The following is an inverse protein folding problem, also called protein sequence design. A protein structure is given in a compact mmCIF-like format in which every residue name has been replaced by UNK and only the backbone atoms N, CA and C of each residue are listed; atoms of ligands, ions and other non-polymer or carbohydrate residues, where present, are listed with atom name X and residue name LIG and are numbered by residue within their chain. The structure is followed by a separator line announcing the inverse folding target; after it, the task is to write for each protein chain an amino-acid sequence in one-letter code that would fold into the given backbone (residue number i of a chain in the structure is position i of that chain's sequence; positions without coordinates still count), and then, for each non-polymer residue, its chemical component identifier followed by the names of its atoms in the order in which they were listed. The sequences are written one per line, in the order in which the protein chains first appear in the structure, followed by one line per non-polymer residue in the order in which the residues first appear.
data_IF_147913067838
#
_entry.id   IF_147913067838
#
_cell.length_a   1.000
_cell.length_b   1.000
_cell.length_c   1.000
_cell.angle_alpha   90.00
_cell.angle_beta   90.00
_cell.angle_gamma   90.00
#
_symmetry.space_group_name_H-M   'P 1'
#
loop_
_entity.id
_entity.type
_entity.pdbx_description
1 polymer ?
#
# COMPACT_ATOMS: atom_id res chain seq x y z
N UNK A 1 -14.23 -23.82 15.69
CA UNK A 1 -14.52 -23.62 17.08
C UNK A 1 -14.62 -21.77 16.70
N UNK A 2 -15.78 -21.06 16.49
CA UNK A 2 -15.77 -19.41 16.48
C UNK A 2 -14.32 -18.51 16.91
N UNK A 3 -13.96 -18.08 16.40
CA UNK A 3 -12.67 -17.15 16.63
C UNK A 3 -13.25 -16.40 17.99
N UNK A 4 -12.38 -16.88 18.78
CA UNK A 4 -12.22 -15.78 20.19
C UNK A 4 -11.59 -15.08 20.14
N UNK A 5 -11.55 -13.62 20.15
CA UNK A 5 -10.96 -12.40 20.23
C UNK A 5 -10.16 -12.49 22.00
N UNK A 6 -8.80 -12.31 21.85
CA UNK A 6 -8.31 -12.57 23.39
C UNK A 6 -7.31 -11.35 22.96
N UNK A 7 -7.40 -10.11 23.64
CA UNK A 7 -6.28 -9.07 23.44
C UNK A 7 -5.05 -9.16 24.04
N UNK A 8 -5.01 -9.96 25.16
CA UNK A 8 -3.99 -10.38 25.78
C UNK A 8 -3.01 -10.90 24.85
N UNK A 9 -3.37 -11.84 23.88
CA UNK A 9 -2.62 -13.02 23.49
C UNK A 9 -2.24 -11.85 22.25
N UNK A 10 -3.66 -11.41 21.71
CA UNK A 10 -2.74 -10.20 20.27
C UNK A 10 -1.46 -9.63 20.77
N UNK A 11 -1.52 -8.91 22.71
CA UNK A 11 -0.39 -7.73 23.11
C UNK A 11 1.03 -9.20 22.90
N UNK A 12 0.65 -10.10 23.33
CA UNK A 12 1.70 -10.70 23.27
C UNK A 12 2.48 -11.43 22.13
N UNK A 13 1.80 -11.97 21.34
CA UNK A 13 1.92 -12.38 20.01
C UNK A 13 2.38 -11.12 18.90
N UNK A 14 2.31 -10.25 19.07
CA UNK A 14 3.12 -8.78 18.38
C UNK A 14 3.95 -8.33 18.86
N UNK A 15 4.61 -8.13 19.95
CA UNK A 15 5.54 -7.96 21.19
C UNK A 15 5.39 -6.55 21.41
N UNK A 16 4.22 -5.95 21.16
CA UNK A 16 3.41 -4.65 21.63
C UNK A 16 3.59 -3.94 23.19
N UNK A 17 3.98 -4.76 23.97
CA UNK A 17 3.60 -4.48 25.41
C UNK A 17 3.84 -3.43 25.88
N UNK A 18 5.06 -2.88 25.39
CA UNK A 18 6.00 -1.38 25.15
C UNK A 18 4.46 -0.45 24.64
N UNK A 19 4.39 -0.52 23.85
CA UNK A 19 3.46 0.29 23.20
C UNK A 19 1.71 0.47 24.21
N UNK A 20 1.37 -0.49 24.67
CA UNK A 20 0.64 -0.59 25.60
C UNK A 20 0.87 0.23 26.93
N UNK A 21 1.50 -0.15 27.30
CA UNK A 21 2.20 0.76 28.32
C UNK A 21 2.41 2.06 27.98
N UNK A 22 3.15 2.85 27.28
CA UNK A 22 2.97 4.00 26.57
C UNK A 22 1.34 4.64 26.40
N UNK A 23 0.29 3.68 25.98
CA UNK A 23 -1.10 4.01 25.53
C UNK A 23 -1.74 4.43 26.75
N UNK A 24 -1.70 3.50 27.52
CA UNK A 24 -2.46 3.79 29.08
C UNK A 24 -1.64 4.73 29.85
N UNK A 25 -0.81 5.17 29.77
CA UNK A 25 -0.38 7.12 30.21
C UNK A 25 -1.49 7.68 30.03
N UNK A 26 -1.96 7.66 28.64
CA UNK A 26 -2.74 8.48 27.92
C UNK A 26 -4.40 8.46 28.13
N UNK A 27 -4.71 6.72 28.29
CA UNK A 27 -5.84 6.37 28.11
C UNK A 27 -5.59 5.01 29.51
N UNK A 28 -6.02 5.03 30.85
CA UNK A 28 -5.52 4.63 31.46
C UNK A 28 -6.80 2.99 31.39
N UNK A 29 -7.81 3.21 30.71
CA UNK A 29 -8.74 2.08 30.55
C UNK A 29 -8.31 1.42 29.17
N UNK A 30 -7.54 1.74 28.24
CA UNK A 30 -7.29 1.37 27.09
C UNK A 30 -7.80 -0.30 26.87
N UNK A 31 -7.00 -0.83 27.73
CA UNK A 31 -7.79 -2.20 27.60
C UNK A 31 -9.03 -2.84 27.09
N UNK A 32 -9.77 -1.90 27.75
CA UNK A 32 -11.29 -2.45 28.21
C UNK A 32 -12.11 -1.24 26.78
N UNK A 33 -11.37 -0.25 26.57
CA UNK A 33 -11.92 0.15 24.93
C UNK A 33 -11.63 -0.31 24.31
N UNK A 34 -10.51 -0.94 23.94
CA UNK A 34 -10.63 -1.55 22.42
C UNK A 34 -11.22 -3.10 22.69
N UNK A 35 -11.63 -3.90 23.51
CA UNK A 35 -12.48 -4.75 23.83
C UNK A 35 -13.56 -4.07 23.51
N UNK A 36 -14.13 -2.93 23.81
CA UNK A 36 -15.57 -2.95 23.35
C UNK A 36 -15.44 -2.37 22.08
N UNK A 37 -14.48 -1.75 21.09
CA UNK A 37 -14.58 -1.60 20.04
C UNK A 37 -14.48 -2.87 19.09
N UNK A 38 -13.83 -3.50 19.48
CA UNK A 38 -13.72 -5.30 18.87
C UNK A 38 -15.00 -5.96 19.37
N UNK A 39 -16.17 -5.65 20.14
CA UNK A 39 -17.28 -6.51 20.01
C UNK A 39 -18.53 -5.35 19.03
N UNK A 40 -18.39 -4.17 19.05
CA UNK A 40 -19.17 -3.47 18.58
C UNK A 40 -18.47 -3.82 16.71
N UNK A 41 -17.12 -3.76 16.43
CA UNK A 41 -16.79 -4.30 15.29
C UNK A 41 -17.12 -6.15 14.90
N UNK A 42 -17.31 -6.86 16.04
CA UNK A 42 -17.92 -7.84 15.82
C UNK A 42 -19.22 -8.09 14.94
N UNK A 43 -19.99 -7.61 15.56
CA UNK A 43 -20.94 -7.42 14.75
C UNK A 43 -21.86 -6.18 13.53
N UNK A 44 -20.84 -5.48 13.31
CA UNK A 44 -20.77 -4.68 12.16
C UNK A 44 -19.86 -5.54 10.87
N UNK A 45 -18.94 -6.13 11.25
CA UNK A 45 -18.13 -6.88 10.37
C UNK A 45 -18.52 -7.53 8.78
N UNK A 46 -19.98 -8.08 9.52
CA UNK A 46 -20.80 -8.59 8.08
C UNK A 46 -20.84 -7.86 6.93
N UNK A 47 -21.78 -6.72 7.58
CA UNK A 47 -22.77 -5.44 6.94
C UNK A 47 -20.73 -4.88 5.92
N UNK A 48 -19.80 -4.80 6.68
CA UNK A 48 -18.44 -4.31 6.02
C UNK A 48 -18.23 -5.56 4.79
N UNK A 49 -18.44 -6.65 5.37
CA UNK A 49 -18.12 -7.64 4.01
C UNK A 49 -19.08 -7.62 3.44
N UNK A 50 -20.72 -7.48 2.97
CA UNK A 50 -21.41 -7.12 2.08
C UNK A 50 -21.24 -6.31 1.40
N UNK A 51 -20.95 -4.95 2.02
CA UNK A 51 -20.87 -3.69 0.93
C UNK A 51 -19.56 -4.36 0.29
N UNK A 52 -18.34 -4.53 0.67
CA UNK A 52 -17.21 -4.77 -0.05
C UNK A 52 -17.07 -5.89 -1.09
N UNK A 53 -18.24 -7.12 -0.82
CA UNK A 53 -18.40 -7.91 -1.75
C UNK A 53 -19.51 -6.89 -3.06
N UNK A 54 -20.52 -6.29 -2.89
CA UNK A 54 -20.89 -5.22 -3.97
C UNK A 54 -20.02 -4.20 -5.13
N UNK A 55 -19.26 -3.52 -3.97
CA UNK A 55 -18.19 -2.98 -4.58
C UNK A 55 -17.12 -3.62 -5.29
N UNK A 56 -16.54 -5.00 -5.30
CA UNK A 56 -15.70 -5.92 -5.96
C UNK A 56 -16.74 -5.71 -7.13
N UNK A 57 -17.74 -6.65 -6.75
CA UNK A 57 -18.92 -6.99 -8.65
C UNK A 57 -18.74 -5.99 -9.15
N UNK A 58 -18.80 -4.02 -8.78
CA UNK A 58 -19.08 -3.34 -9.53
C UNK A 58 -17.50 -3.59 -10.26
N UNK A 59 -16.89 -3.52 -9.76
CA UNK A 59 -15.50 -3.52 -10.09
C UNK A 59 -15.17 -4.78 -11.05
N UNK A 60 -15.36 -6.00 -11.18
CA UNK A 60 -15.00 -7.49 -11.77
C UNK A 60 -15.99 -6.64 -13.11
N UNK A 61 -17.40 -6.28 -12.73
CA UNK A 61 -18.23 -5.91 -14.41
C UNK A 61 -18.42 -5.04 -15.25
N UNK A 62 -17.08 -4.18 -14.79
CA UNK A 62 -17.01 -3.19 -15.21
C UNK A 62 -15.99 -3.31 -16.70
N UNK A 63 -16.61 -3.01 -18.15
CA UNK A 63 -15.91 -3.02 -19.22
C UNK A 63 -14.44 -2.64 -19.58
N UNK A 64 -14.59 -0.83 -18.95
CA UNK A 64 -13.24 -0.72 -18.62
C UNK A 64 -11.92 -1.24 -17.79
N UNK A 65 -12.35 -1.96 -17.00
CA UNK A 65 -11.75 -2.99 -16.12
C UNK A 65 -11.21 -4.32 -16.38
N UNK A 66 -11.61 -4.49 -18.01
CA UNK A 66 -11.58 -5.87 -18.26
C UNK A 66 -9.85 -6.33 -18.42
N UNK A 67 -8.69 -5.42 -18.48
CA UNK A 67 -7.61 -5.41 -18.19
C UNK A 67 -7.15 -5.09 -16.96
N UNK A 68 -7.32 -5.43 -16.14
CA UNK A 68 -7.29 -5.62 -14.40
C UNK A 68 -6.63 -6.93 -14.61
N UNK A 69 -5.32 -7.54 -13.54
CA UNK A 69 -5.21 -8.73 -13.54
C UNK A 69 -5.99 -9.69 -12.83
N UNK A 70 -6.35 -8.77 -11.65
CA UNK A 70 -7.40 -9.28 -10.94
C UNK A 70 -7.83 -8.26 -9.51
N UNK A 71 -8.84 -8.24 -9.00
CA UNK A 71 -9.39 -7.77 -7.44
C UNK A 71 -9.80 -8.89 -6.75
N UNK A 72 -9.33 -8.54 -5.42
CA UNK A 72 -9.74 -8.86 -3.95
C UNK A 72 -10.32 -7.53 -2.85
N UNK A 73 -10.77 -8.16 -1.96
CA UNK A 73 -11.30 -7.59 -0.84
C UNK A 73 -11.20 -8.18 0.29
N UNK A 74 -10.53 -7.60 1.66
CA UNK A 74 -10.56 -7.90 2.90
C UNK A 74 -11.21 -6.90 3.67
N UNK A 75 -11.87 -7.65 4.88
CA UNK A 75 -12.32 -7.13 6.19
C UNK A 75 -11.04 -7.26 7.29
N UNK A 76 -10.76 -6.23 7.38
CA UNK A 76 -9.97 -6.14 8.52
C UNK A 76 -10.37 -7.16 9.62
N UNK A 77 -8.96 -8.14 10.06
CA UNK A 77 -8.95 -8.98 11.50
C UNK A 77 -9.05 -8.07 12.55
N UNK A 78 -9.78 -8.85 13.25
CA UNK A 78 -10.21 -8.20 15.09
C UNK A 78 -8.55 -8.03 15.71
N UNK A 79 -7.81 -8.64 15.40
CA UNK A 79 -6.18 -9.17 16.35
C UNK A 79 -5.12 -7.79 15.40
N UNK A 80 -5.76 -7.48 13.89
CA UNK A 80 -4.61 -6.37 13.36
C UNK A 80 -5.79 -4.74 13.70
N UNK A 81 -7.07 -4.36 14.32
CA UNK A 81 -7.67 -3.83 14.27
C UNK A 81 -6.94 -3.77 15.61
N UNK A 82 -6.90 -3.88 16.45
CA UNK A 82 -6.43 -3.77 18.20
C UNK A 82 -5.14 -3.73 18.07
N UNK A 83 -4.19 -4.19 17.40
CA UNK A 83 -3.00 -3.35 16.95
C UNK A 83 -2.60 -2.14 16.69
N UNK A 84 -3.33 -1.86 15.73
CA UNK A 84 -3.97 -0.67 15.01
C UNK A 84 -4.10 0.38 15.89
N UNK A 85 -4.87 0.26 16.53
CA UNK A 85 -5.68 1.20 17.99
C UNK A 85 -4.59 1.35 19.02
N UNK A 86 -3.94 0.31 19.46
CA UNK A 86 -2.81 0.49 20.10
C UNK A 86 -1.52 1.01 19.54
N UNK A 87 -0.86 1.18 18.39
CA UNK A 87 0.15 1.60 18.01
C UNK A 87 -0.45 3.23 17.84
N UNK A 88 -1.31 3.48 16.99
CA UNK A 88 -1.91 5.02 16.93
C UNK A 88 -2.06 5.73 18.22
N UNK A 89 -2.72 5.02 19.03
CA UNK A 89 -2.79 6.08 20.39
C UNK A 89 -1.09 5.65 21.37
N UNK A 90 -0.71 5.25 20.99
CA UNK A 90 0.87 4.95 21.52
C UNK A 90 1.89 6.37 20.34
N UNK A 91 1.26 6.81 19.67
CA UNK A 91 1.97 8.30 19.26
C UNK A 91 1.95 9.20 19.52
N UNK A 92 3.29 9.63 19.69
CA UNK A 92 3.41 11.26 20.34
C UNK A 92 3.32 12.07 18.89
N UNK A 93 3.05 13.14 19.01
CA UNK A 93 2.57 13.90 17.98
C UNK A 93 4.40 14.52 17.54
N UNK A 94 5.22 14.61 16.07
CA UNK A 94 6.32 14.89 15.73
C UNK A 94 6.32 15.91 15.05
N UNK A 95 5.17 16.58 14.88
CA UNK A 95 4.81 18.15 14.53
C UNK A 95 3.45 18.53 15.00
N UNK A 96 3.41 19.75 15.38
CA UNK A 96 2.19 20.41 15.36
C UNK A 96 0.87 20.11 14.47
N UNK A 97 1.62 20.17 13.49
CA UNK A 97 0.28 19.96 11.88
C UNK A 97 -0.09 18.38 12.46
N UNK A 98 0.77 17.32 13.20
CA UNK A 98 -0.40 16.30 13.19
C UNK A 98 -1.14 16.10 14.85
N UNK A 99 -1.21 17.13 15.08
CA UNK A 99 -1.77 16.88 16.58
C UNK A 99 -3.63 16.32 15.82
N UNK A 100 -4.47 17.04 15.40
CA UNK A 100 -5.54 16.61 14.76
C UNK A 100 -5.55 15.01 14.54
N UNK A 101 -4.87 15.04 14.02
CA UNK A 101 -4.54 13.32 13.29
C UNK A 101 -4.47 12.28 14.57
N UNK A 102 -3.83 12.71 15.66
CA UNK A 102 -3.22 12.21 17.07
C UNK A 102 -4.35 11.98 17.42
N UNK A 103 -5.13 13.53 18.05
CA UNK A 103 -6.19 13.36 18.75
C UNK A 103 -7.32 12.92 18.34
N UNK A 104 -7.68 12.73 17.15
CA UNK A 104 -8.95 11.95 17.33
C UNK A 104 -8.55 10.13 16.91
N UNK A 105 -7.45 9.66 17.17
CA UNK A 105 -7.27 8.74 17.45
C UNK A 105 -7.27 8.01 19.08
N UNK A 106 -6.57 9.15 19.73
CA UNK A 106 -6.79 9.06 21.33
C UNK A 106 -8.44 9.08 21.76
N UNK A 107 -9.14 9.94 21.00
CA UNK A 107 -10.74 9.87 21.45
C UNK A 107 -11.50 8.85 21.02
N UNK A 108 -10.64 7.78 20.10
CA UNK A 108 -10.99 6.78 19.30
C UNK A 108 -11.78 5.96 20.74
N UNK A 109 -13.29 4.57 20.29
CA UNK A 109 -14.24 4.83 21.11
C UNK A 109 -15.14 4.01 20.43
N UNK A 110 -15.81 3.02 20.85
CA UNK A 110 -16.78 2.11 20.45
C UNK A 110 -18.13 2.88 19.55
N UNK A 111 -18.06 4.14 19.89
CA UNK A 111 -19.35 4.61 19.02
C UNK A 111 -18.66 5.37 17.70
N UNK A 112 -17.22 6.31 17.46
CA UNK A 112 -16.85 6.68 16.69
C UNK A 112 -15.39 6.06 15.88
N UNK A 113 -15.37 4.59 16.27
CA UNK A 113 -14.40 4.00 15.52
C UNK A 113 -14.35 3.77 14.03
N UNK A 114 -15.56 3.99 13.51
CA UNK A 114 -15.96 3.53 11.90
C UNK A 114 -16.02 4.63 11.17
N UNK A 115 -16.10 6.08 11.99
CA UNK A 115 -16.16 7.36 10.97
C UNK A 115 -14.16 7.63 10.70
N UNK A 116 -13.80 7.05 12.52
CA UNK A 116 -12.06 7.55 12.20
C UNK A 116 -11.54 6.55 10.98
N UNK A 117 -11.69 5.07 11.49
CA UNK A 117 -11.09 4.03 10.68
C UNK A 117 -11.28 3.82 9.38
N UNK A 118 -10.83 4.24 8.70
CA UNK A 118 -11.21 4.31 6.99
C UNK A 118 -11.12 3.24 6.44
N UNK A 119 -10.02 2.43 6.94
CA UNK A 119 -9.49 1.05 6.34
C UNK A 119 -9.81 -0.12 6.77
N UNK A 120 -10.92 0.00 7.62
CA UNK A 120 -11.65 -1.72 7.96
C UNK A 120 -12.14 -2.24 6.59
N UNK A 121 -12.62 -1.65 5.90
CA UNK A 121 -12.78 -2.66 4.51
C UNK A 121 -11.53 -2.35 3.77
N UNK A 122 -11.20 -2.94 2.55
CA UNK A 122 -10.71 -2.85 1.91
C UNK A 122 -10.30 -3.58 0.46
N UNK A 123 -10.53 -2.85 -1.07
CA UNK A 123 -10.45 -3.70 -1.98
C UNK A 123 -8.58 -3.41 -2.65
N UNK A 124 -8.19 -4.43 -3.18
CA UNK A 124 -6.77 -4.13 -3.98
C UNK A 124 -7.16 -4.79 -4.87
N UNK A 125 -7.00 -3.71 -6.39
CA UNK A 125 -6.82 -4.16 -7.52
C UNK A 125 -5.80 -4.26 -8.25
N UNK A 126 -5.21 -5.17 -8.79
CA UNK A 126 -3.93 -5.31 -9.09
C UNK A 126 -3.82 -5.09 -10.51
N UNK A 127 -3.12 -4.42 -11.59
CA UNK A 127 -2.60 -4.09 -12.94
C UNK A 127 -1.58 -5.04 -13.17
N UNK A 128 -1.17 -5.31 -14.33
CA UNK A 128 0.02 -6.11 -15.11
C UNK A 128 1.24 -5.18 -15.38
N UNK A 129 0.55 -3.53 -16.18
CA UNK A 129 1.71 -2.82 -16.41
C UNK A 129 0.88 -1.41 -15.85
N UNK A 130 1.90 -0.64 -15.34
CA UNK A 130 1.87 0.25 -14.52
C UNK A 130 1.10 1.75 -15.59
N UNK A 131 1.30 1.18 -17.15
CA UNK A 131 0.40 2.32 -17.75
C UNK A 131 -1.27 1.94 -17.92
N UNK A 132 -1.48 1.13 -16.88
CA UNK A 132 -2.92 0.98 -17.02
C UNK A 132 -3.73 1.84 -15.87
N UNK A 133 -2.55 2.45 -15.34
CA UNK A 133 -3.08 3.44 -13.91
C UNK A 133 -4.34 4.12 -14.02
N UNK A 134 -4.46 4.68 -15.44
CA UNK A 134 -5.36 5.47 -15.88
C UNK A 134 -6.14 5.19 -15.85
N UNK A 135 -6.85 3.88 -16.89
CA UNK A 135 -8.08 3.17 -16.89
C UNK A 135 -9.01 3.05 -15.40
N UNK A 136 -7.69 1.95 -13.93
CA UNK A 136 -8.84 2.53 -13.29
C UNK A 136 -8.70 3.76 -12.96
N UNK A 137 -8.02 4.50 -12.68
CA UNK A 137 -8.45 5.49 -11.58
C UNK A 137 -9.13 6.53 -12.67
N UNK A 138 -9.55 6.36 -14.11
CA UNK A 138 -10.55 7.53 -14.77
C UNK A 138 -11.99 6.09 -13.86
N UNK A 139 -11.68 5.40 -13.78
CA UNK A 139 -13.31 4.34 -13.72
C UNK A 139 -13.66 5.05 -12.49
N UNK A 140 -12.46 5.06 -11.14
CA UNK A 140 -12.94 5.43 -10.03
C UNK A 140 -13.37 6.58 -9.96
N UNK A 141 -12.86 7.67 -10.81
CA UNK A 141 -12.94 9.23 -10.80
C UNK A 141 -14.74 9.04 -11.23
N UNK A 142 -15.00 8.26 -12.42
CA UNK A 142 -16.62 8.13 -12.65
C UNK A 142 -17.40 7.58 -12.04
N UNK A 143 -17.03 6.92 -11.29
CA UNK A 143 -18.07 5.87 -10.10
C UNK A 143 -18.09 6.84 -8.98
N UNK A 144 -16.97 7.43 -8.68
CA UNK A 144 -16.93 8.22 -7.37
C UNK A 144 -16.51 9.08 -7.07
N UNK A 145 -16.40 10.23 -7.96
CA UNK A 145 -16.17 11.25 -8.06
C UNK A 145 -17.51 12.18 -9.31
N UNK A 146 -18.04 13.03 -8.17
CA UNK A 146 -19.27 13.84 -9.37
C UNK A 146 -19.07 15.14 -9.00
N UNK A 147 -17.84 15.99 -9.26
CA UNK A 147 -17.88 17.11 -9.88
C UNK A 147 -17.56 18.19 -8.66
N UNK A 148 -16.75 19.22 -8.79
CA UNK A 148 -16.68 20.52 -8.06
C UNK A 148 -16.41 20.54 -6.65
N UNK A 149 -16.65 19.16 -6.24
CA UNK A 149 -16.77 19.69 -4.39
C UNK A 149 -15.42 19.29 -4.04
N UNK A 150 -15.62 20.08 -2.87
CA UNK A 150 -14.27 20.12 -1.79
C UNK A 150 -14.57 18.51 -1.73
N UNK A 151 -13.38 17.97 -1.29
CA UNK A 151 -13.37 16.52 -0.76
C UNK A 151 -13.93 16.72 0.55
N UNK A 152 -14.73 15.65 1.01
CA UNK A 152 -15.80 15.74 2.33
C UNK A 152 -15.08 15.81 3.94
N UNK A 153 -13.67 15.89 3.47
CA UNK A 153 -13.32 15.84 4.69
C UNK A 153 -13.28 16.83 5.64
N UNK A 154 -13.94 18.05 4.92
CA UNK A 154 -14.12 19.75 5.21
C UNK A 154 -15.79 19.54 5.88
N UNK A 155 -16.33 18.31 5.34
CA UNK A 155 -17.82 18.61 5.73
C UNK A 155 -17.97 17.69 6.66
N UNK A 156 -17.40 16.42 6.90
CA UNK A 156 -17.72 15.40 7.96
C UNK A 156 -18.08 15.78 9.77
N UNK A 157 -18.06 17.22 9.67
CA UNK A 157 -19.13 18.06 10.93
C UNK A 157 -20.47 18.43 10.53
N UNK A 158 -20.95 17.89 9.01
CA UNK A 158 -22.62 18.43 8.79
C UNK A 158 -22.95 16.88 8.45
N UNK A 159 -23.55 15.83 9.35
CA UNK A 159 -23.86 14.30 8.87
C UNK A 159 -24.82 14.66 8.37
N UNK A 160 -25.76 15.31 7.86
CA UNK A 160 -27.37 15.78 7.47
C UNK A 160 -27.33 15.86 6.44
N UNK A 161 -26.43 16.19 5.24
CA UNK A 161 -26.03 16.68 3.87
C UNK A 161 -25.10 15.69 3.19
N UNK A 162 -25.13 14.40 3.94
CA UNK A 162 -23.81 13.70 2.93
C UNK A 162 -24.65 13.17 1.63
N UNK A 163 -23.74 13.12 0.36
CA UNK A 163 -24.25 12.71 -0.42
C UNK A 163 -24.90 11.44 -0.74
N UNK A 164 -26.47 11.22 -1.32
CA UNK A 164 -26.98 9.50 -0.87
C UNK A 164 -26.48 8.60 -2.30
N UNK A 165 -24.85 8.78 -2.85
CA UNK A 165 -24.65 8.16 -3.54
C UNK A 165 -22.99 7.74 -3.39
N UNK A 166 -22.20 6.53 -3.94
CA UNK A 166 -20.90 7.15 -3.03
C UNK A 166 -19.91 7.38 -3.68
N UNK A 167 -19.15 8.12 -2.95
CA UNK A 167 -18.31 9.14 -3.21
C UNK A 167 -16.43 8.85 -2.45
N UNK A 168 -15.81 9.92 -3.02
CA UNK A 168 -14.18 9.63 -2.62
C UNK A 168 -14.84 10.82 -1.44
N UNK A 169 -13.67 10.23 -0.47
CA UNK A 169 -14.00 11.08 1.02
C UNK A 169 -13.03 11.93 0.80
N UNK A 170 -11.92 11.68 0.83
CA UNK A 170 -10.09 11.88 0.84
C UNK A 170 -9.47 12.06 -0.42
N UNK A 171 -8.75 13.26 -0.57
CA UNK A 171 -7.68 13.34 -1.70
C UNK A 171 -7.34 11.97 -1.36
N UNK A 172 -7.02 11.47 -2.78
CA UNK A 172 -6.31 9.95 -3.20
C UNK A 172 -4.74 10.00 -2.48
N UNK A 173 -3.96 9.23 -2.11
CA UNK A 173 -3.01 9.42 -2.13
C UNK A 173 -2.23 8.33 -2.90
N UNK A 174 -0.61 9.20 -4.23
CA UNK A 174 -0.18 8.19 -4.44
C UNK A 174 1.07 8.05 -3.97
N UNK A 175 1.64 6.71 -3.26
CA UNK A 175 2.97 6.53 -2.63
C UNK A 175 4.03 6.22 -3.79
N UNK A 176 4.81 6.72 -3.83
CA UNK A 176 5.86 6.43 -4.55
C UNK A 176 7.37 6.08 -3.83
N UNK A 177 8.42 5.20 -4.68
CA UNK A 177 9.23 4.82 -3.97
C UNK A 177 10.32 5.82 -4.47
N UNK A 178 10.48 6.85 -5.72
CA UNK A 178 11.32 7.55 -5.81
C UNK A 178 10.57 8.53 -6.75
N UNK A 179 11.51 9.82 -7.18
CA UNK A 179 10.29 10.38 -8.41
C UNK A 179 10.50 10.40 -9.79
N UNK A 180 11.47 8.81 -9.81
CA UNK A 180 11.56 8.36 -11.56
C UNK A 180 9.98 7.69 -11.42
N UNK A 181 9.67 6.78 -10.40
CA UNK A 181 8.41 6.55 -10.85
C UNK A 181 7.31 7.64 -11.38
N UNK A 182 7.45 8.58 -10.78
CA UNK A 182 6.03 9.42 -11.26
C UNK A 182 6.27 9.83 -12.96
N UNK A 183 7.03 9.12 -13.66
CA UNK A 183 7.34 9.00 -15.28
C UNK A 183 5.93 8.45 -15.35
N UNK A 184 5.40 7.52 -15.14
CA UNK A 184 4.06 6.53 -15.64
C UNK A 184 2.77 7.67 -14.90
N UNK A 185 3.12 8.76 -14.51
CA UNK A 185 1.89 9.35 -13.75
C UNK A 185 1.68 10.84 -14.45
N UNK A 186 2.46 11.07 -15.65
CA UNK A 186 2.80 12.55 -16.31
C UNK A 186 1.29 13.00 -16.52
N UNK A 187 0.00 12.40 -16.57
CA UNK A 187 -1.36 12.62 -16.93
C UNK A 187 -1.87 12.47 -15.95
N UNK A 188 -1.04 12.89 -14.26
CA UNK A 188 -1.95 12.87 -13.15
C UNK A 188 -2.40 14.26 -12.80
N UNK A 189 -3.56 14.68 -12.79
CA UNK A 189 -3.36 16.33 -12.30
C UNK A 189 -3.35 16.23 -10.22
N UNK A 190 -1.87 16.72 -10.43
CA UNK A 190 -1.49 16.93 -9.46
C UNK A 190 -1.95 17.63 -8.05
N UNK A 191 -3.15 18.47 -9.08
CA UNK A 191 -4.15 19.25 -7.58
C UNK A 191 -5.09 17.84 -6.67
N UNK A 192 -5.03 16.51 -7.68
CA UNK A 192 -6.28 15.89 -7.34
C UNK A 192 -5.36 14.54 -6.39
N UNK A 193 -4.29 14.51 -5.99
CA UNK A 193 -3.89 13.36 -5.30
C UNK A 193 -2.41 14.06 -3.94
N UNK A 194 -2.13 13.38 -3.22
CA UNK A 194 -1.33 13.73 -2.28
C UNK A 194 -0.03 12.60 -2.84
N UNK A 195 0.75 13.38 -3.00
CA UNK A 195 1.78 12.42 -3.07
C UNK A 195 3.23 11.93 -2.02
N UNK A 196 3.22 10.72 -1.44
CA UNK A 196 3.98 10.02 -0.52
C UNK A 196 5.16 9.55 -0.90
N UNK A 197 6.14 10.24 -0.73
CA UNK A 197 7.90 9.58 -1.10
C UNK A 197 7.66 7.81 0.12
N UNK A 198 7.63 7.00 -0.45
CA UNK A 198 7.83 5.96 0.46
C UNK A 198 9.13 5.33 0.32
N UNK A 199 10.24 5.30 1.97
CA UNK A 199 11.12 5.04 2.16
C UNK A 199 11.61 3.43 1.94
N UNK A 200 10.78 2.89 1.89
CA UNK A 200 10.43 1.18 2.08
C UNK A 200 10.79 0.74 0.86
N UNK A 201 10.37 1.21 -0.19
CA UNK A 201 9.90 0.50 -1.67
C UNK A 201 8.12 0.15 -2.23
N UNK A 202 7.32 0.79 -1.34
CA UNK A 202 6.14 0.87 -1.35
C UNK A 202 5.92 2.12 -2.65
N UNK A 203 5.17 0.98 -3.31
CA UNK A 203 4.11 1.93 -4.08
C UNK A 203 2.55 1.74 -4.43
N UNK A 204 1.89 2.53 -4.83
CA UNK A 204 0.62 2.03 -4.59
C UNK A 204 -0.75 3.35 -4.79
N UNK A 205 -1.67 3.32 -5.78
CA UNK A 205 -2.85 4.47 -5.56
C UNK A 205 -3.81 4.27 -4.22
N UNK A 206 -4.00 4.80 -3.45
CA UNK A 206 -5.19 4.77 -2.19
C UNK A 206 -6.53 5.52 -2.51
N UNK A 207 -7.32 5.38 -2.78
CA UNK A 207 -8.57 5.70 -2.65
C UNK A 207 -9.43 5.47 -1.65
N UNK A 208 -9.83 6.35 -0.52
CA UNK A 208 -11.49 6.11 0.26
C UNK A 208 -12.09 6.29 0.09
N UNK A 209 -13.55 5.91 -0.58
CA UNK A 209 -14.62 5.75 -0.75
C UNK A 209 -15.71 5.84 0.66
N UNK A 210 -16.55 6.34 0.75
CA UNK A 210 -17.92 6.51 1.55
C UNK A 210 -18.37 5.52 0.38
N UNK A 211 -19.63 4.57 0.80
CA UNK A 211 -20.36 3.72 0.20
C UNK A 211 -21.27 3.28 1.50
N UNK A 212 -22.61 4.01 1.10
CA UNK A 212 -23.86 3.79 2.85
C UNK A 212 -23.08 3.63 3.65
N UNK A 213 -22.31 5.08 4.28
CA UNK A 213 -21.68 4.86 5.57
C UNK A 213 -20.58 4.29 5.77
N UNK A 214 -19.73 3.63 5.19
CA UNK A 214 -19.20 2.63 5.42
C UNK A 214 -18.12 3.03 4.40
N UNK A 215 -16.84 2.82 4.98
CA UNK A 215 -15.73 3.77 4.71
C UNK A 215 -14.86 2.23 3.82
N UNK A 216 -14.22 2.43 2.30
CA UNK A 216 -13.77 1.44 1.88
C UNK A 216 -12.94 2.09 1.13
N UNK A 217 -11.18 1.17 1.89
CA UNK A 217 -9.72 1.79 1.00
C UNK A 217 -10.15 0.72 -0.06
N UNK A 218 -10.17 1.59 -1.28
CA UNK A 218 -9.26 0.92 -2.83
C UNK A 218 -8.03 1.69 -2.85
N UNK A 219 -6.79 0.06 -2.92
CA UNK A 219 -5.68 0.38 -3.49
C UNK A 219 -5.62 -0.50 -4.28
N UNK A 220 -4.66 -0.14 -6.08
CA UNK A 220 -4.38 -0.70 -6.91
C UNK A 220 -2.90 -0.55 -6.81
N UNK A 221 -1.85 -1.48 -7.34
CA UNK A 221 -0.94 -1.68 -7.47
C UNK A 221 -0.79 -2.71 -8.92
N UNK A 222 0.51 -2.64 -9.36
CA UNK A 222 0.86 -3.60 -10.08
C UNK A 222 1.33 -4.95 -9.45
N UNK A 223 1.26 -6.58 -10.41
CA UNK A 223 1.65 -7.30 -9.85
C UNK A 223 2.81 -7.20 -9.21
N UNK A 224 4.00 -6.46 -9.78
CA UNK A 224 5.19 -6.36 -8.93
C UNK A 224 5.31 -5.79 -8.01
N UNK A 225 4.27 -4.80 -7.58
CA UNK A 225 4.47 -4.02 -6.77
C UNK A 225 4.26 -4.94 -5.37
N UNK A 226 2.84 -5.77 -5.60
CA UNK A 226 1.78 -7.05 -4.73
C UNK A 226 3.23 -8.35 -4.39
N UNK A 227 4.11 -8.13 -5.54
CA UNK A 227 5.05 -9.76 -5.38
C UNK A 227 6.20 -9.04 -3.86
N UNK A 228 6.65 -7.48 -4.05
CA UNK A 228 7.59 -6.97 -3.13
C UNK A 228 6.31 -7.24 -2.01
N UNK A 229 5.26 -6.80 -2.12
CA UNK A 229 4.67 -6.37 -0.49
C UNK A 229 4.25 -7.79 -0.10
N UNK A 230 4.21 -8.30 -0.29
CA UNK A 230 3.84 -10.04 0.36
C UNK A 230 4.55 -10.44 1.00
N UNK A 231 5.50 -10.45 -0.13
CA UNK A 231 7.22 -11.37 0.43
C UNK A 231 7.59 -10.40 1.77
N UNK A 232 7.59 -9.17 1.84
CA UNK A 232 8.14 -8.47 2.73
C UNK A 232 6.94 -7.93 3.73
N UNK A 233 5.77 -8.51 3.59
CA UNK A 233 4.54 -8.40 5.01
C UNK A 233 5.05 -9.25 6.07
N UNK A 234 5.44 -10.31 5.67
CA UNK A 234 5.17 -11.66 6.73
C UNK A 234 6.72 -12.11 7.02
N UNK A 235 7.78 -11.43 6.10
CA UNK A 235 9.37 -11.47 6.55
C UNK A 235 10.06 -10.32 7.47
N UNK A 236 9.61 -9.22 7.03
CA UNK A 236 10.29 -8.13 7.06
C UNK A 236 9.97 -7.48 8.49
N UNK A 237 8.20 -7.22 8.29
CA UNK A 237 7.17 -6.76 9.25
C UNK A 237 6.64 -6.53 10.82
N UNK A 238 6.72 -8.26 9.92
CA UNK A 238 5.84 -9.50 11.23
C UNK A 238 6.96 -10.02 12.04
N UNK A 239 7.93 -9.93 11.49
CA UNK A 239 9.72 -10.62 12.11
C UNK A 239 9.84 -10.10 13.80
N UNK A 240 9.99 -11.27 14.42
CA UNK A 240 10.11 -11.10 15.82
C UNK A 240 11.63 -10.78 16.05
N UNK A 241 12.33 -11.00 15.22
CA UNK A 241 13.74 -11.16 15.56
C UNK A 241 14.40 -10.23 15.11
N UNK A 242 14.81 -9.39 16.17
CA UNK A 242 15.71 -8.39 16.17
C UNK A 242 17.09 -8.23 15.43
N UNK A 243 17.62 -9.43 16.21
CA UNK A 243 19.01 -9.75 15.37
C UNK A 243 18.99 -9.86 13.42
N UNK A 244 18.09 -10.30 12.87
CA UNK A 244 17.93 -10.36 11.69
C UNK A 244 17.04 -9.11 10.66
N UNK A 245 16.74 -8.25 11.19
CA UNK A 245 15.42 -6.79 11.10
C UNK A 245 16.48 -6.58 9.87
N UNK A 246 18.15 -5.74 10.17
CA UNK A 246 18.36 -5.36 9.45
C UNK A 246 18.90 -6.28 8.01
N UNK A 247 19.20 -7.01 7.60
CA UNK A 247 19.43 -8.36 6.77
C UNK A 247 18.28 -7.84 6.15
N UNK A 248 17.15 -8.51 7.18
CA UNK A 248 15.84 -8.36 5.82
C UNK A 248 15.54 -7.59 5.40
N UNK A 249 15.62 -6.01 6.45
CA UNK A 249 15.55 -5.01 5.52
C UNK A 249 16.27 -4.50 4.07
N UNK A 250 17.59 -4.99 4.42
CA UNK A 250 18.62 -4.96 3.19
C UNK A 250 17.88 -5.75 2.21
N UNK A 251 17.40 -7.46 2.49
CA UNK A 251 17.33 -7.98 1.47
C UNK A 251 16.11 -7.70 0.69
N UNK A 252 14.92 -7.00 1.61
CA UNK A 252 13.43 -6.22 1.03
C UNK A 252 13.88 -5.10 -0.01
N UNK A 253 14.94 -4.98 0.33
CA UNK A 253 15.39 -3.52 -0.82
C UNK A 253 16.23 -4.06 -1.76
N UNK A 254 16.72 -4.64 -2.18
CA UNK A 254 17.42 -5.53 -3.04
C UNK A 254 15.88 -6.11 -3.33
N UNK A 255 15.03 -6.84 -3.32
CA UNK A 255 14.05 -7.29 -4.09
C UNK A 255 12.68 -6.51 -4.46
N UNK A 256 12.86 -5.07 -3.87
CA UNK A 256 12.02 -3.61 -4.33
C UNK A 256 13.09 -3.53 -5.73
N UNK A 257 14.40 -3.20 -6.23
CA UNK A 257 15.12 -3.77 -7.37
C UNK A 257 14.86 -4.01 -8.39
N UNK A 258 14.75 -5.40 -8.10
CA UNK A 258 14.85 -6.36 -8.94
C UNK A 258 13.14 -6.07 -9.38
N UNK A 259 12.13 -6.05 -8.36
CA UNK A 259 10.79 -6.10 -9.05
C UNK A 259 10.60 -4.50 -9.84
N UNK A 260 10.73 -3.18 -9.52
CA UNK A 260 11.22 -2.25 -10.62
C UNK A 260 11.71 -2.46 -11.62
N UNK A 261 12.82 -3.45 -11.86
CA UNK A 261 13.50 -3.93 -13.13
C UNK A 261 12.72 -4.57 -13.96
N UNK A 262 11.87 -5.26 -13.56
CA UNK A 262 11.27 -6.15 -14.61
C UNK A 262 9.78 -5.87 -14.42
N UNK A 263 9.38 -4.78 -13.77
CA UNK A 263 8.41 -3.88 -14.06
C UNK A 263 8.56 -3.15 -14.96
N UNK A 264 9.58 -2.50 -15.64
CA UNK A 264 9.81 -1.51 -16.48
C UNK A 264 10.07 -2.63 -17.39
N UNK A 265 10.93 -3.08 -17.52
CA UNK A 265 10.93 -4.30 -19.06
C UNK A 265 9.47 -4.35 -19.18
N UNK A 266 8.71 -4.75 -18.31
CA UNK A 266 7.20 -5.24 -18.78
C UNK A 266 6.68 -4.41 -19.19
N UNK A 267 6.88 -3.30 -19.09
CA UNK A 267 6.10 -1.67 -19.40
C UNK A 267 6.63 -1.65 -20.76
N UNK A 268 8.20 -1.63 -21.24
CA UNK A 268 8.34 -1.44 -22.34
C UNK A 268 7.96 -2.61 -23.32
N UNK A 269 7.91 -3.54 -22.83
CA UNK A 269 7.41 -4.90 -23.95
C UNK A 269 5.88 -4.73 -24.33
N UNK A 270 5.10 -4.18 -23.44
CA UNK A 270 3.91 -3.64 -23.49
C UNK A 270 3.49 -2.37 -25.02
N UNK A 271 4.38 -1.54 -24.43
CA UNK A 271 4.37 -0.05 -24.90
C UNK A 271 5.09 -0.80 -26.75
N UNK A 272 6.11 -1.01 -26.62
CA UNK A 272 6.49 -1.46 -28.06
C UNK A 272 5.46 -2.44 -28.74
N UNK A 273 4.26 -3.46 -28.16
CA UNK A 273 3.17 -4.31 -28.89
C UNK A 273 2.51 -3.76 -29.40
N UNK A 274 1.58 -2.66 -28.29
CA UNK A 274 0.72 -1.93 -28.53
C UNK A 274 1.05 -0.35 -29.54
N UNK A 275 1.70 0.19 -29.21
CA UNK A 275 1.89 1.39 -29.80
C UNK A 275 2.73 2.00 -31.03
N UNK A 276 3.64 1.15 -31.55
CA UNK A 276 4.68 0.70 -32.33
C UNK A 276 5.82 1.54 -31.90
N UNK A 277 5.95 2.56 -32.90
CA UNK A 277 7.40 3.62 -32.61
C UNK A 277 7.58 5.05 -31.74
N UNK A 278 7.04 4.60 -30.51
CA UNK A 278 6.76 5.85 -29.75
C UNK A 278 8.33 5.64 -28.84
N UNK A 279 9.66 6.39 -29.25
CA UNK A 279 10.56 5.76 -29.19
C UNK A 279 10.62 6.55 -28.05
N UNK A 280 10.24 7.94 -28.09
CA UNK A 280 10.31 8.93 -26.55
C UNK A 280 10.19 8.37 -25.32
N UNK A 281 8.99 7.58 -25.27
CA UNK A 281 8.74 7.07 -23.84
C UNK A 281 9.51 6.02 -23.77
N UNK A 282 9.52 5.23 -24.41
CA UNK A 282 10.56 4.31 -24.20
C UNK A 282 12.10 4.48 -24.10
N UNK A 283 12.56 5.42 -24.79
CA UNK A 283 14.26 6.05 -24.09
C UNK A 283 13.89 6.70 -22.71
N UNK A 284 12.87 7.76 -22.60
CA UNK A 284 12.86 8.13 -20.61
C UNK A 284 13.10 6.86 -19.89
N UNK A 285 12.43 5.51 -20.26
CA UNK A 285 12.20 4.25 -19.53
C UNK A 285 13.65 3.67 -19.66
N UNK A 286 13.94 3.84 -20.54
CA UNK A 286 15.89 3.14 -20.60
C UNK A 286 16.95 3.89 -19.84
N UNK A 287 16.49 5.37 -19.90
CA UNK A 287 17.39 6.13 -18.88
C UNK A 287 16.91 6.38 -17.57
N UNK A 288 16.01 5.44 -17.39
CA UNK A 288 15.72 4.90 -15.32
C UNK A 288 16.07 3.96 -15.62
N UNK A 289 16.08 2.87 -16.63
CA UNK A 289 16.92 1.79 -16.43
C UNK A 289 18.65 1.26 -16.42
N UNK A 290 19.27 2.66 -16.66
CA UNK A 290 20.48 3.13 -16.89
C UNK A 290 21.01 2.55 -15.20
N UNK A 291 21.87 1.67 -15.08
CA UNK A 291 22.43 0.94 -13.47
C UNK A 291 22.88 2.28 -12.40
N UNK A 292 22.88 3.67 -12.72
CA UNK A 292 23.38 4.46 -11.78
C UNK A 292 22.53 4.76 -10.64
N UNK A 293 21.16 3.66 -10.96
CA UNK A 293 20.63 3.66 -9.80
C UNK A 293 20.73 3.01 -8.56
N UNK A 294 21.55 1.87 -8.69
CA UNK A 294 22.65 0.89 -8.06
C UNK A 294 22.77 1.97 -7.08
N UNK A 295 23.91 2.89 -7.17
CA UNK A 295 24.80 3.82 -6.94
C UNK A 295 24.43 4.76 -5.77
N UNK A 296 23.63 5.32 -6.71
CA UNK A 296 23.29 6.69 -5.36
C UNK A 296 22.80 6.56 -4.01
N UNK A 297 21.70 4.88 -3.92
CA UNK A 297 21.01 5.61 -2.90
C UNK A 297 22.01 4.61 -2.12
N UNK A 298 23.12 3.86 -2.50
CA UNK A 298 23.72 3.19 -1.39
C UNK A 298 25.07 3.87 -1.04
N UNK A 299 25.91 4.78 -1.59
CA UNK A 299 26.75 6.30 -1.08
C UNK A 299 26.45 6.53 0.21
N UNK A 300 25.40 7.01 0.14
CA UNK A 300 25.24 7.82 1.88
C UNK A 300 25.22 7.46 2.58
N UNK A 301 24.58 6.29 2.64
CA UNK A 301 24.33 5.26 4.08
C UNK A 301 25.07 3.98 4.77
N UNK A 302 26.20 3.66 3.51
CA UNK A 302 26.54 2.58 4.46
C UNK A 302 28.01 2.29 3.42
N UNK A 303 29.32 2.89 3.61
CA UNK A 303 30.84 2.76 3.01
C UNK A 303 31.43 1.73 3.10
N UNK A 304 30.84 0.06 3.68
CA UNK A 304 31.72 -1.26 4.06
C UNK A 304 30.92 -2.12 3.33
N UNK A 305 29.69 -2.20 3.17
CA UNK A 305 28.65 -3.35 2.43
C UNK A 305 29.24 -3.75 1.01
N UNK A 306 29.64 -2.55 0.26
CA UNK A 306 29.68 -2.28 -1.28
C UNK A 306 30.83 -3.48 -1.92
N UNK A 307 31.95 -3.11 -1.14
CA UNK A 307 33.22 -3.69 -1.33
C UNK A 307 32.60 -5.38 -1.88
N UNK A 308 32.82 -6.24 -1.21
CA UNK A 308 32.54 -7.63 -0.53
C UNK A 308 30.92 -7.56 -1.74
N UNK A 309 29.84 -7.00 -1.99
CA UNK A 309 28.80 -7.48 -3.41
C UNK A 309 29.63 -7.19 -4.87
N UNK A 310 30.16 -5.95 -5.11
CA UNK A 310 31.14 -5.68 -6.34
C UNK A 310 31.97 -6.73 -6.82
N UNK A 311 32.94 -7.28 -5.68
CA UNK A 311 33.05 -8.09 -6.09
C UNK A 311 32.44 -9.64 -6.42
N UNK A 312 31.51 -9.77 -5.48
CA UNK A 312 30.58 -10.87 -6.04
C UNK A 312 29.78 -11.04 -7.28
N UNK A 313 29.39 -9.81 -7.82
CA UNK A 313 28.76 -9.08 -8.80
C UNK A 313 30.19 -10.11 -10.34
N UNK A 314 31.46 -9.16 -9.98
CA UNK A 314 31.84 -9.15 -10.81
C UNK A 314 32.58 -10.93 -10.78
N UNK A 315 32.30 -11.96 -9.87
CA UNK A 315 32.72 -13.18 -9.83
C UNK A 315 31.68 -13.46 -10.71
N UNK A 316 30.58 -13.39 -10.37
CA UNK A 316 29.38 -13.96 -11.06
C UNK A 316 28.82 -13.88 -12.90
N UNK A 317 29.80 -12.36 -13.33
CA UNK A 317 30.04 -12.11 -14.83
C UNK A 317 30.96 -12.94 -15.23
N UNK A 318 32.16 -13.04 -14.06
CA UNK A 318 33.30 -13.57 -15.16
C UNK A 318 33.17 -15.17 -15.01
N UNK A 319 32.16 -15.68 -14.47
CA UNK A 319 31.49 -17.11 -14.88
C UNK A 319 30.57 -17.56 -15.32
N UNK A 320 30.17 -16.42 -16.00
CA UNK A 320 29.25 -15.92 -17.34
C UNK A 320 29.95 -16.19 -18.51
N UNK A 321 31.00 -15.50 -18.46
CA UNK A 321 31.91 -15.24 -19.69
C UNK A 321 32.62 -17.31 -20.20
N UNK A 322 31.89 -17.63 -19.51
CA UNK A 322 32.99 -19.10 -19.78
C UNK A 322 32.06 -20.20 -20.09
N UNK A 323 30.57 -19.53 -19.98
CA UNK A 323 29.78 -20.27 -21.06
C UNK A 323 29.20 -19.75 -22.35
N UNK A 324 29.92 -20.46 -23.25
CA UNK A 324 29.60 -20.17 -24.65
C UNK A 324 29.70 -22.03 -25.00
N UNK A 325 28.58 -22.21 -25.11
CA UNK A 325 27.65 -23.27 -25.47
C UNK A 325 26.65 -24.15 -25.86
N UNK A 326 25.68 -23.49 -26.70
CA UNK A 326 24.34 -24.28 -26.72
C UNK A 326 23.14 -24.24 -25.93
N UNK A 327 22.80 -23.01 -25.99
CA UNK A 327 21.39 -23.19 -25.73
C UNK A 327 20.22 -23.24 -26.76
N UNK A 328 20.41 -24.18 -27.84
CA UNK A 328 19.71 -24.85 -28.91
C UNK A 328 18.61 -25.92 -28.05
N UNK A 329 18.67 -26.90 -26.78
CA UNK A 329 18.69 -28.04 -27.06
C UNK A 329 17.56 -27.86 -25.89
N UNK A 330 17.00 -26.67 -25.46
CA UNK A 330 15.76 -27.03 -24.05
C UNK A 330 15.01 -26.20 -24.57
N UNK A 331 14.11 -26.14 -25.36
CA UNK A 331 13.06 -25.68 -26.41
C UNK A 331 12.14 -26.58 -26.98
N UNK A 332 11.92 -27.75 -26.28
CA UNK A 332 10.55 -28.71 -26.53
C UNK A 332 10.03 -28.80 -25.74
#
# INVERSE_FOLDING_TARGET
MPYQFDLEKVIKDNGIESLVKKAELVEPNLKENINQIIDSYSTHCTNCDAIAQQVLMSILRAEDLKKIHSARYRVKAMDSLAVKIIKKKAELPKEPSNIYDIEKYRNLNKENYYKVLMDLTGIRILIRYRTDWLTVHTWIRNQFYKGNEHYVKDCLEDYDHQPQHPFIVEKPKLYYRSKKDLVFYKQIDRGFFDFIESEEGYNSLHYIINNDGKYIEIQFRTIFDEAWSECTHDLVYKNKNKEKESELKYLSQCLAQQTISAELIANMMYIKANDGDDFDSVGNMIDTLNMDYIYESSEEKNGIALGNIKDRIEKLNKNRTGFDGNIQNYLL
#
